data_IF_440366543647
#
_entry.id   IF_440366543647
#
_cell.length_a   1.000
_cell.length_b   1.000
_cell.length_c   1.000
_cell.angle_alpha   90.00
_cell.angle_beta   90.00
_cell.angle_gamma   90.00
#
_symmetry.space_group_name_H-M   'P 1'
#
loop_
_entity.id
_entity.type
_entity.pdbx_description
1 polymer ?
#
# COMPACT_ATOMS: atom_id res chain seq x y z
N UNK A 1 11.48 -30.72 5.44
CA UNK A 1 11.20 -31.27 4.06
C UNK A 1 11.60 -30.58 3.12
N UNK A 2 12.26 -31.39 1.83
CA UNK A 2 12.62 -30.75 0.79
C UNK A 2 11.23 -30.45 0.06
N UNK A 3 11.04 -29.22 -0.31
CA UNK A 3 9.46 -28.82 -1.01
C UNK A 3 9.88 -29.36 -2.31
N UNK A 4 9.14 -30.27 -3.09
CA UNK A 4 9.40 -30.88 -4.05
C UNK A 4 8.93 -29.67 -5.03
N UNK A 5 10.06 -29.79 -6.20
CA UNK A 5 10.52 -28.45 -7.62
C UNK A 5 9.06 -28.77 -8.01
N UNK A 6 8.44 -27.11 -7.86
CA UNK A 6 7.42 -26.67 -8.91
C UNK A 6 7.88 -26.87 -10.20
N UNK A 7 6.47 -27.07 -10.77
CA UNK A 7 6.29 -26.94 -12.74
C UNK A 7 6.42 -25.46 -12.89
N UNK A 8 6.44 -24.79 -13.92
CA UNK A 8 6.52 -24.00 -14.41
C UNK A 8 4.79 -23.78 -14.83
N UNK A 9 4.06 -22.43 -14.71
CA UNK A 9 3.11 -22.20 -15.11
C UNK A 9 2.95 -22.82 -16.22
N UNK A 10 3.10 -22.77 -17.71
CA UNK A 10 3.18 -23.55 -18.95
C UNK A 10 3.03 -24.75 -18.91
N UNK A 11 3.84 -25.18 -18.74
CA UNK A 11 3.76 -26.76 -18.40
C UNK A 11 3.02 -27.04 -17.53
N UNK A 12 2.45 -26.61 -16.54
CA UNK A 12 1.22 -26.54 -15.58
C UNK A 12 -0.17 -27.09 -16.49
N UNK A 13 -0.58 -25.69 -17.27
CA UNK A 13 -1.10 -25.12 -18.17
C UNK A 13 -1.74 -26.63 -18.85
N UNK A 14 -0.60 -26.91 -19.78
CA UNK A 14 -0.23 -27.46 -20.81
C UNK A 14 -0.35 -29.36 -20.23
N UNK A 15 -0.38 -29.80 -19.21
CA UNK A 15 -0.41 -30.33 -18.54
C UNK A 15 0.20 -31.83 -18.88
N UNK A 16 2.03 -31.29 -18.90
CA UNK A 16 3.39 -31.70 -19.40
C UNK A 16 4.04 -31.83 -18.36
N UNK A 17 5.14 -32.56 -18.62
CA UNK A 17 6.41 -32.78 -17.72
C UNK A 17 7.21 -31.51 -18.04
N UNK A 18 7.53 -31.61 -16.91
CA UNK A 18 8.45 -30.26 -16.44
C UNK A 18 9.69 -30.22 -15.98
N UNK A 19 10.91 -29.91 -16.93
CA UNK A 19 12.31 -30.33 -16.22
C UNK A 19 13.10 -29.85 -14.60
N UNK A 20 11.58 -28.72 -14.82
CA UNK A 20 12.15 -27.94 -13.07
C UNK A 20 13.38 -27.23 -12.58
N UNK A 21 14.43 -26.53 -13.84
CA UNK A 21 15.46 -25.84 -14.22
C UNK A 21 14.84 -24.47 -13.88
N UNK A 22 15.68 -23.73 -12.93
CA UNK A 22 15.42 -22.14 -13.01
C UNK A 22 16.78 -21.62 -13.58
N UNK A 23 16.29 -20.56 -14.36
CA UNK A 23 15.44 -19.76 -14.35
C UNK A 23 13.95 -20.04 -15.25
N UNK A 24 14.49 -20.80 -16.42
CA UNK A 24 13.56 -21.61 -17.61
C UNK A 24 13.92 -22.89 -17.62
N UNK A 25 12.82 -23.84 -18.17
CA UNK A 25 13.07 -25.43 -17.80
C UNK A 25 13.37 -25.39 -19.62
N UNK A 26 14.34 -26.87 -19.54
CA UNK A 26 14.92 -27.10 -20.64
C UNK A 26 14.13 -26.91 -21.64
N UNK A 27 12.38 -27.45 -21.36
CA UNK A 27 11.50 -27.74 -22.61
C UNK A 27 10.53 -25.93 -23.00
N UNK A 28 10.80 -25.48 -22.08
CA UNK A 28 10.09 -23.96 -22.58
C UNK A 28 11.21 -23.27 -23.30
N UNK A 29 13.13 -23.64 -22.68
CA UNK A 29 14.41 -22.62 -23.45
C UNK A 29 14.07 -23.06 -24.97
N UNK A 30 13.98 -24.77 -25.34
CA UNK A 30 14.22 -25.59 -26.74
C UNK A 30 12.84 -24.82 -27.59
N UNK A 31 11.52 -24.80 -26.71
CA UNK A 31 10.72 -24.24 -27.61
C UNK A 31 10.15 -22.90 -27.40
N UNK A 32 11.19 -21.74 -26.86
CA UNK A 32 10.74 -20.36 -26.71
C UNK A 32 9.73 -19.95 -26.06
N UNK A 33 8.96 -20.62 -25.51
CA UNK A 33 7.72 -20.47 -24.61
C UNK A 33 8.25 -19.37 -23.39
N UNK A 34 7.67 -18.67 -23.17
CA UNK A 34 7.33 -17.73 -22.05
C UNK A 34 7.37 -19.10 -20.72
N UNK A 35 8.08 -19.26 -19.82
CA UNK A 35 8.32 -20.17 -18.40
C UNK A 35 8.55 -19.25 -17.40
N UNK A 36 7.45 -19.39 -16.67
CA UNK A 36 7.30 -18.84 -15.44
C UNK A 36 7.04 -19.68 -14.39
N UNK A 37 7.91 -19.68 -13.25
CA UNK A 37 7.85 -20.39 -12.08
C UNK A 37 6.69 -20.06 -11.06
N UNK A 38 5.44 -20.17 -10.63
CA UNK A 38 4.93 -19.62 -9.64
C UNK A 38 5.50 -19.08 -8.32
N UNK A 39 5.78 -17.49 -8.15
CA UNK A 39 6.64 -17.31 -6.95
C UNK A 39 5.91 -17.15 -5.56
N UNK A 40 4.69 -17.91 -6.00
CA UNK A 40 3.71 -18.12 -4.22
C UNK A 40 2.66 -19.21 -4.70
N UNK A 41 3.28 -20.00 -3.53
CA UNK A 41 1.67 -21.36 -3.66
C UNK A 41 1.07 -20.85 -2.65
N UNK A 42 -0.49 -21.51 -2.92
CA UNK A 42 -1.13 -21.33 -2.11
C UNK A 42 -0.97 -21.74 -0.16
N UNK A 43 -0.67 -20.86 0.39
CA UNK A 43 -0.40 -20.85 1.69
C UNK A 43 0.66 -21.68 2.14
N UNK A 44 2.06 -21.54 2.30
CA UNK A 44 2.86 -21.34 3.07
C UNK A 44 4.11 -20.29 2.80
N UNK A 45 5.16 -19.91 3.48
CA UNK A 45 6.40 -19.53 2.61
C UNK A 45 7.18 -20.31 3.11
N UNK A 46 8.47 -19.89 1.89
CA UNK A 46 10.00 -20.79 2.36
C UNK A 46 11.03 -19.73 2.15
N UNK A 47 11.30 -19.10 2.74
CA UNK A 47 12.49 -18.09 2.86
C UNK A 47 13.90 -19.00 2.34
N UNK A 48 14.22 -18.87 1.47
CA UNK A 48 16.19 -18.87 1.67
C UNK A 48 16.68 -17.97 2.16
N UNK A 49 17.77 -18.12 3.54
CA UNK A 49 18.43 -17.18 3.80
C UNK A 49 20.04 -17.02 2.95
N UNK A 50 20.14 -16.05 2.55
CA UNK A 50 21.69 -15.91 2.23
C UNK A 50 22.19 -14.81 1.77
N UNK A 51 23.56 -14.31 1.78
CA UNK A 51 24.37 -13.24 2.20
C UNK A 51 24.51 -12.24 1.77
N UNK A 52 24.68 -10.41 2.64
CA UNK A 52 25.72 -9.50 2.51
C UNK A 52 25.96 -9.27 1.05
N UNK A 53 25.57 -8.01 1.05
CA UNK A 53 26.91 -7.76 0.13
C UNK A 53 25.96 -5.49 0.32
N UNK A 54 26.89 -5.12 0.54
CA UNK A 54 26.79 -3.30 0.64
C UNK A 54 25.92 -2.46 -0.45
N UNK A 55 25.55 -1.50 0.02
CA UNK A 55 25.27 -0.25 -0.07
C UNK A 55 25.14 0.31 -1.71
N UNK A 56 24.10 0.75 -2.18
CA UNK A 56 23.54 1.38 -2.86
C UNK A 56 22.28 1.59 -3.06
N UNK A 57 21.88 2.54 -1.57
CA UNK A 57 20.61 3.55 -1.21
C UNK A 57 20.07 4.12 -2.68
N UNK A 58 19.77 3.26 -3.60
CA UNK A 58 18.91 4.13 -4.41
C UNK A 58 17.35 4.86 -3.76
N UNK A 59 17.70 6.26 -3.48
CA UNK A 59 16.48 6.83 -3.30
C UNK A 59 15.69 6.88 -4.11
N UNK A 60 14.40 5.83 -4.65
CA UNK A 60 13.34 5.95 -4.87
C UNK A 60 12.78 6.92 -4.58
N UNK A 61 12.74 8.14 -5.30
CA UNK A 61 11.47 9.09 -5.16
C UNK A 61 10.54 9.07 -5.51
N UNK A 62 9.44 8.88 -4.89
CA UNK A 62 7.87 8.92 -5.06
C UNK A 62 7.07 9.92 -5.37
N UNK A 63 6.74 10.32 -6.64
CA UNK A 63 6.40 12.07 -6.98
C UNK A 63 4.85 11.66 -5.89
N UNK A 64 3.89 12.10 -4.98
CA UNK A 64 2.97 12.72 -4.77
C UNK A 64 2.75 14.66 -4.88
N UNK A 65 1.55 14.46 -5.87
CA UNK A 65 1.57 15.93 -5.93
C UNK A 65 2.08 16.97 -5.81
N UNK A 66 3.41 16.84 -6.84
CA UNK A 66 4.47 17.83 -7.11
C UNK A 66 5.31 17.88 -5.68
N UNK A 67 5.27 17.15 -4.39
CA UNK A 67 6.09 17.13 -3.53
C UNK A 67 6.63 15.57 -3.56
N UNK A 68 8.03 16.02 -4.14
CA UNK A 68 8.58 14.24 -3.91
C UNK A 68 8.44 13.83 -2.39
N UNK A 69 8.56 12.63 -2.13
CA UNK A 69 8.20 11.60 -0.94
C UNK A 69 9.27 10.70 -1.20
N UNK A 70 10.89 10.59 -0.38
CA UNK A 70 11.42 9.35 -0.17
C UNK A 70 10.60 7.86 0.03
N UNK A 71 11.11 6.77 -0.69
CA UNK A 71 10.24 5.68 -0.57
C UNK A 71 10.22 5.35 0.94
N UNK A 72 11.26 5.76 1.86
CA UNK A 72 11.56 5.91 2.91
C UNK A 72 10.45 6.57 3.67
N UNK A 73 10.72 7.64 3.84
CA UNK A 73 9.69 8.26 4.31
C UNK A 73 8.17 7.73 4.11
N UNK A 74 7.71 7.10 3.14
CA UNK A 74 6.49 7.06 2.80
C UNK A 74 6.07 5.56 3.41
N UNK A 75 7.23 4.73 3.80
CA UNK A 75 7.30 3.38 4.40
C UNK A 75 6.98 3.71 6.07
N UNK A 76 7.56 5.08 6.39
CA UNK A 76 7.49 5.57 8.18
C UNK A 76 6.40 5.65 8.49
N UNK A 77 5.25 6.33 6.98
CA UNK A 77 4.08 6.82 7.32
C UNK A 77 3.16 5.62 7.22
N UNK A 78 3.56 4.67 6.36
CA UNK A 78 2.77 3.24 6.49
C UNK A 78 2.60 2.71 7.48
N UNK A 79 3.93 2.78 8.39
CA UNK A 79 3.97 1.92 9.90
C UNK A 79 3.09 3.15 10.73
N UNK A 80 3.83 3.85 10.92
CA UNK A 80 2.76 5.10 11.74
C UNK A 80 1.62 5.04 11.72
N UNK A 81 0.47 4.66 10.44
CA UNK A 81 -0.55 4.72 10.16
C UNK A 81 -0.82 3.03 10.87
N UNK A 82 -0.57 1.65 10.34
CA UNK A 82 -1.17 0.89 11.08
C UNK A 82 -0.47 0.56 12.22
N UNK A 83 0.34 1.60 13.01
CA UNK A 83 0.66 1.10 14.49
C UNK A 83 -0.72 2.15 15.38
N UNK A 84 -0.60 3.09 15.01
CA UNK A 84 -1.60 4.59 15.46
C UNK A 84 -2.80 4.37 15.05
N UNK A 85 -3.24 3.89 14.04
CA UNK A 85 -5.19 3.67 13.60
C UNK A 85 -5.47 2.12 13.74
N UNK A 86 -5.46 1.86 14.97
CA UNK A 86 -6.25 0.52 15.32
C UNK A 86 -7.24 -0.18 13.91
N UNK A 87 -8.42 0.56 13.33
CA UNK A 87 -9.13 0.28 12.68
C UNK A 87 -8.45 0.00 11.70
N UNK A 88 -7.15 0.09 10.76
CA UNK A 88 -6.54 -0.06 9.82
C UNK A 88 -6.42 -1.66 9.50
N UNK A 89 -6.20 -2.36 10.55
CA UNK A 89 -6.58 -4.28 10.28
C UNK A 89 -7.39 -4.72 10.03
N UNK A 90 -8.83 -4.11 10.04
CA UNK A 90 -9.92 -4.43 9.13
C UNK A 90 -10.16 -4.13 7.98
N UNK A 91 -9.59 -3.09 7.41
CA UNK A 91 -9.06 -2.47 5.99
C UNK A 91 -8.14 -3.11 4.79
N UNK A 92 -7.31 -3.43 6.01
CA UNK A 92 -6.01 -3.95 5.44
C UNK A 92 -5.26 -4.97 5.82
N UNK A 93 -4.43 -5.76 5.32
CA UNK A 93 -3.60 -6.63 5.81
C UNK A 93 -2.23 -6.13 5.91
N UNK A 94 -1.61 -5.37 6.91
CA UNK A 94 -0.11 -4.53 6.90
C UNK A 94 1.10 -5.15 5.71
N UNK A 95 1.27 -6.63 5.91
CA UNK A 95 2.87 -7.00 4.96
C UNK A 95 1.95 -6.62 3.31
N UNK A 96 0.55 -7.04 3.24
CA UNK A 96 0.29 -7.03 1.81
C UNK A 96 0.26 -5.29 1.38
N UNK A 97 0.25 -4.77 2.36
CA UNK A 97 -0.25 -2.83 2.02
C UNK A 97 1.42 -2.31 1.89
N UNK A 98 2.62 -2.81 2.67
CA UNK A 98 3.91 -2.66 2.40
C UNK A 98 4.48 -3.08 1.33
N UNK A 99 4.05 -4.65 1.09
CA UNK A 99 4.37 -5.04 -0.68
C UNK A 99 4.19 -4.60 -1.60
N UNK A 100 2.44 -4.21 -1.55
CA UNK A 100 2.16 -3.14 -2.74
C UNK A 100 3.09 -1.78 -2.62
N UNK A 101 2.74 -1.14 -2.01
CA UNK A 101 3.90 0.29 -1.78
C UNK A 101 5.62 0.08 -1.82
N UNK A 102 6.07 -0.92 -1.68
CA UNK A 102 7.38 -1.17 -2.13
C UNK A 102 7.34 -1.86 -3.47
N UNK A 103 6.01 -2.38 -4.37
CA UNK A 103 6.29 -2.74 -6.05
C UNK A 103 5.91 -1.61 -6.51
N UNK A 104 5.61 -0.62 -5.94
CA UNK A 104 4.57 0.37 -6.87
C UNK A 104 3.29 0.27 -7.69
N UNK A 105 2.56 -0.52 -6.86
CA UNK A 105 1.25 -1.28 -7.11
C UNK A 105 0.16 -0.62 -6.01
N UNK A 106 0.64 0.12 -4.96
CA UNK A 106 -0.61 1.07 -4.24
C UNK A 106 -0.96 2.45 -4.84
N UNK A 107 -2.45 2.33 -5.35
CA UNK A 107 -3.05 3.68 -5.89
C UNK A 107 -3.07 4.54 -5.08
N UNK A 108 -3.16 6.05 -6.00
CA UNK A 108 -2.61 7.24 -5.42
C UNK A 108 -3.18 7.24 -4.17
N UNK A 109 -4.81 7.30 -4.51
CA UNK A 109 -6.05 7.62 -3.81
C UNK A 109 -6.10 6.72 -2.16
N UNK A 110 -5.33 5.26 -2.74
CA UNK A 110 -4.96 5.07 -1.30
C UNK A 110 -3.78 5.40 -0.24
N UNK A 111 -2.82 5.40 -1.05
CA UNK A 111 -1.15 5.88 -0.76
C UNK A 111 -2.11 7.06 0.42
N UNK A 112 -2.40 8.28 -0.29
CA UNK A 112 -2.95 9.51 -0.12
C UNK A 112 -3.33 9.81 1.24
N UNK A 113 -4.53 9.06 1.29
CA UNK A 113 -6.06 8.57 2.38
C UNK A 113 -4.95 8.11 3.33
N UNK A 114 -3.99 6.92 3.41
CA UNK A 114 -2.88 6.48 4.35
C UNK A 114 -2.47 7.83 4.86
N UNK A 115 -1.22 8.70 3.83
CA UNK A 115 0.05 9.69 4.20
C UNK A 115 -0.99 10.44 5.38
N UNK A 116 -2.60 10.91 4.90
CA UNK A 116 -3.13 11.86 5.60
C UNK A 116 -3.38 11.57 7.19
N UNK A 117 -3.90 10.55 7.29
CA UNK A 117 -4.26 9.45 8.73
C UNK A 117 -3.01 9.47 9.07
N UNK A 118 -1.74 9.18 9.12
CA UNK A 118 -0.38 9.04 9.85
C UNK A 118 -0.53 9.96 10.19
N UNK A 119 0.32 11.09 9.22
CA UNK A 119 0.73 12.31 9.55
C UNK A 119 -0.09 12.95 10.39
N UNK A 120 -2.03 13.29 10.56
CA UNK A 120 -2.84 13.65 11.30
C UNK A 120 -2.46 12.96 12.92
N UNK A 121 -1.97 11.64 12.98
CA UNK A 121 -1.88 10.71 14.20
C UNK A 121 -0.90 11.14 14.72
N UNK A 122 0.26 11.11 13.85
CA UNK A 122 1.71 11.87 14.49
C UNK A 122 1.44 13.00 15.02
N UNK A 123 0.99 13.86 14.25
CA UNK A 123 0.73 15.25 14.66
C UNK A 123 0.09 14.97 16.04
N UNK A 124 -1.17 15.03 16.58
CA UNK A 124 -1.81 13.97 17.62
C UNK A 124 -1.14 13.23 19.10
N UNK A 125 -0.26 12.46 18.55
CA UNK A 125 0.47 11.91 19.52
C UNK A 125 1.45 13.27 19.86
N UNK A 126 2.29 13.60 19.53
CA UNK A 126 3.23 14.84 19.44
C UNK A 126 2.47 16.23 20.50
N UNK A 127 1.20 16.58 20.35
CA UNK A 127 0.82 17.28 21.05
C UNK A 127 0.25 16.71 22.04
N UNK A 128 -0.15 15.17 22.63
CA UNK A 128 -0.62 14.57 23.76
C UNK A 128 0.76 14.17 24.45
N UNK A 129 2.08 14.06 24.25
CA UNK A 129 3.32 14.30 24.55
C UNK A 129 3.45 15.73 25.18
N UNK A 130 3.40 16.50 24.52
CA UNK A 130 3.72 17.81 24.84
C UNK A 130 2.92 18.59 25.06
N UNK A 131 1.98 18.71 26.30
CA UNK A 131 0.97 19.54 27.60
C UNK A 131 1.74 19.84 28.50
N UNK A 132 2.30 20.37 28.96
CA UNK A 132 1.73 22.55 28.55
C UNK A 132 2.76 23.40 27.64
N UNK A 133 1.30 23.40 26.88
CA UNK A 133 1.59 24.41 26.06
C UNK A 133 1.03 24.83 24.90
N UNK A 134 -0.40 25.20 24.78
CA UNK A 134 -1.11 25.06 23.59
C UNK A 134 -0.29 26.80 22.72
N UNK A 135 0.28 25.99 21.68
CA UNK A 135 1.05 26.47 20.50
C UNK A 135 0.39 26.05 18.88
N UNK A 136 -0.80 26.49 18.66
CA UNK A 136 -1.31 26.68 17.46
C UNK A 136 -0.19 27.43 16.43
N UNK A 137 0.28 26.17 15.60
CA UNK A 137 0.90 26.40 14.61
C UNK A 137 0.53 26.23 13.30
N UNK A 138 -0.57 27.14 13.14
CA UNK A 138 -0.92 26.99 11.30
C UNK A 138 0.10 26.80 10.56
N UNK A 139 0.51 25.62 10.02
CA UNK A 139 1.16 25.07 9.11
C UNK A 139 -0.27 24.22 8.53
N UNK A 140 -0.63 24.26 7.46
CA UNK A 140 -1.64 24.01 6.24
C UNK A 140 -1.19 22.46 6.09
N UNK A 141 -1.46 21.42 6.66
CA UNK A 141 -0.64 20.28 6.86
C UNK A 141 -0.83 19.26 5.74
N UNK A 142 0.68 18.43 5.73
CA UNK A 142 0.50 17.63 4.20
C UNK A 142 -0.62 16.85 4.44
N UNK A 143 -0.99 17.03 5.13
CA UNK A 143 -1.96 15.97 5.59
C UNK A 143 -3.38 16.18 4.74
N UNK A 144 -4.17 17.67 4.98
CA UNK A 144 -5.18 17.95 4.37
C UNK A 144 -5.08 18.00 3.15
N UNK A 145 -4.05 18.56 2.24
CA UNK A 145 -3.88 17.96 0.65
C UNK A 145 -3.83 16.62 0.09
N UNK A 146 -3.18 15.86 0.60
CA UNK A 146 -3.66 14.46 0.35
C UNK A 146 -4.88 14.05 0.64
N UNK A 147 -5.08 13.75 1.88
CA UNK A 147 -6.96 13.91 1.95
C UNK A 147 -8.45 14.21 0.74
N UNK A 148 -7.88 15.66 0.24
CA UNK A 148 -7.97 16.32 -0.85
C UNK A 148 -8.12 15.86 -1.88
N UNK A 149 -6.76 15.39 -2.16
CA UNK A 149 -6.19 14.45 -3.61
C UNK A 149 -7.31 13.10 -3.59
N UNK A 150 -6.97 12.21 -2.61
CA UNK A 150 -8.09 11.17 -2.69
C UNK A 150 -9.27 10.97 -2.50
N UNK A 151 -9.89 12.39 -2.27
CA UNK A 151 -11.42 12.44 -1.92
C UNK A 151 -11.58 12.95 -3.91
N UNK A 152 -10.74 13.37 -4.24
CA UNK A 152 -11.36 14.06 -6.19
C UNK A 152 -10.75 12.54 -6.63
N UNK A 153 -9.80 11.99 -6.54
CA UNK A 153 -9.94 11.04 -7.16
C UNK A 153 -10.65 10.10 -6.98
N UNK A 154 -11.10 9.19 -5.91
CA UNK A 154 -12.12 8.32 -5.56
C UNK A 154 -13.65 8.68 -5.98
N UNK A 155 -13.83 9.85 -6.10
CA UNK A 155 -15.36 10.72 -6.44
C UNK A 155 -15.70 10.67 -8.10
N UNK A 156 -14.57 10.03 -9.09
CA UNK A 156 -13.86 9.64 -10.57
C UNK A 156 -14.16 8.27 -10.86
N UNK A 157 -14.44 7.46 -9.25
CA UNK A 157 -13.99 5.95 -9.34
C UNK A 157 -15.75 5.54 -8.60
N UNK A 158 -16.59 6.53 -8.35
CA UNK A 158 -18.05 6.55 -7.61
C UNK A 158 -18.34 4.83 -8.50
N UNK A 159 -18.46 4.78 -9.66
CA UNK A 159 -19.76 3.81 -10.21
C UNK A 159 -18.69 2.53 -10.36
N UNK A 160 -17.75 1.86 -9.75
CA UNK A 160 -17.03 0.65 -8.99
C UNK A 160 -16.42 0.86 -8.26
N UNK A 161 -17.37 0.21 -7.61
CA UNK A 161 -16.76 -0.23 -6.19
C UNK A 161 -15.76 -1.39 -6.33
N UNK A 162 -14.32 -1.04 -5.80
CA UNK A 162 -13.27 -1.62 -5.66
C UNK A 162 -12.75 -1.71 -4.10
N UNK A 163 -11.51 -2.75 -3.63
CA UNK A 163 -11.28 -2.74 -2.64
C UNK A 163 -10.56 -1.61 -2.08
N UNK A 164 -9.68 -1.05 -3.25
CA UNK A 164 -8.84 0.43 -2.99
C UNK A 164 -9.87 1.36 -2.57
N UNK A 165 -11.26 1.23 -3.37
CA UNK A 165 -11.94 2.38 -3.00
C UNK A 165 -12.81 2.81 -2.44
N UNK A 166 -13.04 1.56 -1.42
CA UNK A 166 -13.82 1.40 -0.02
C UNK A 166 -12.15 1.56 0.86
N UNK A 167 -11.68 1.24 0.99
CA UNK A 167 -10.11 1.20 2.07
C UNK A 167 -9.89 2.96 2.01
N UNK A 168 -9.94 3.75 0.98
CA UNK A 168 -10.03 5.12 0.57
C UNK A 168 -10.74 5.81 1.36
N UNK A 169 -12.25 5.40 1.11
CA UNK A 169 -13.55 6.23 1.60
C UNK A 169 -13.14 5.76 3.09
N UNK A 170 -13.25 4.65 3.97
CA UNK A 170 -13.03 4.72 5.09
C UNK A 170 -11.82 5.33 5.69
N UNK A 171 -10.79 6.07 5.35
CA UNK A 171 -9.67 6.60 5.60
C UNK A 171 -9.83 7.94 5.51
N UNK A 172 -10.67 8.10 4.39
CA UNK A 172 -11.08 9.93 4.43
C UNK A 172 -12.26 9.80 5.49
N UNK A 173 -13.08 9.43 5.90
CA UNK A 173 -14.21 9.61 6.55
C UNK A 173 -13.77 9.48 8.24
N UNK A 174 -12.90 8.94 7.98
CA UNK A 174 -12.30 9.02 9.69
C UNK A 174 -11.32 10.38 9.74
N UNK A 175 -10.87 10.28 8.68
CA UNK A 175 -9.74 11.79 8.95
C UNK A 175 -10.52 12.64 8.98
N UNK A 176 -11.49 13.18 8.17
CA UNK A 176 -12.56 14.52 8.29
C UNK A 176 -13.21 14.20 9.15
N UNK A 177 -13.59 13.02 10.18
CA UNK A 177 -14.08 13.05 11.51
C UNK A 177 -13.11 13.70 12.49
N UNK A 178 -11.85 13.27 12.31
CA UNK A 178 -10.85 13.55 13.50
C UNK A 178 -10.38 15.16 13.25
N UNK A 179 -10.76 15.70 11.90
CA UNK A 179 -9.97 16.96 11.86
C UNK A 179 -11.39 18.07 12.03
N UNK A 180 -12.26 17.32 12.63
CA UNK A 180 -13.48 18.38 13.10
C UNK A 180 -14.63 18.70 11.62
N UNK A 181 -14.18 18.05 10.13
CA UNK A 181 -14.97 18.78 9.44
C UNK A 181 -16.01 17.95 8.73
N UNK A 182 -16.74 17.82 9.39
CA UNK A 182 -18.12 16.87 9.24
C UNK A 182 -18.92 17.27 8.06
N UNK A 183 -19.01 18.43 7.75
CA UNK A 183 -19.48 18.40 5.85
C UNK A 183 -18.51 17.18 5.20
N UNK A 184 -17.48 17.31 4.77
CA UNK A 184 -16.73 16.69 4.02
C UNK A 184 -16.53 14.99 4.99
N UNK A 185 -17.08 14.61 5.61
CA UNK A 185 -17.43 13.61 6.00
C UNK A 185 -18.72 13.14 5.18
N UNK A 186 -20.08 13.69 5.67
CA UNK A 186 -21.06 13.40 5.08
C UNK A 186 -21.00 13.31 3.27
N UNK A 187 -20.52 14.18 2.82
CA UNK A 187 -20.21 13.94 1.05
C UNK A 187 -19.68 12.47 0.84
N UNK A 188 -19.38 12.05 1.51
CA UNK A 188 -18.21 10.35 1.51
C UNK A 188 -19.16 9.40 2.18
N UNK A 189 -20.14 9.81 2.93
CA UNK A 189 -20.73 8.38 3.22
C UNK A 189 -22.65 8.79 3.10
N UNK A 190 -22.72 9.78 2.14
CA UNK A 190 -23.98 9.63 1.07
C UNK A 190 -23.91 9.34 -0.24
N UNK A 191 -24.54 8.46 -0.93
CA UNK A 191 -24.74 8.17 -2.16
C UNK A 191 -25.04 9.05 -3.19
N UNK A 192 -24.61 9.31 -4.07
CA UNK A 192 -24.87 9.84 -5.31
C UNK A 192 -26.38 10.20 -5.49
N UNK A 193 -26.56 11.32 -5.14
CA UNK A 193 -28.42 10.98 -5.35
C UNK A 193 -28.39 11.05 -7.30
N UNK A 194 -29.38 9.67 -7.22
CA UNK A 194 -30.15 9.54 -8.68
C UNK A 194 -30.84 10.46 -9.20
#
# INVERSE_FOLDING_TARGET
MPLQPLSCTNCREQKRKCSRETPICSRCYHLKFNCAYPSRWRGRRIEPCGPSSSSKRNTLLIASNGRLISKATGLELLDAYLALFIPSTFVCHPLRLKARYNEGNLPICVRDSIFSMATFLRSATKIGLASDTRSTSETTPPAEIWAQQASTDVRNQINRPSLDVIHTLFNLIAYWCAVGKTQKCREHASEPSV
#
